data_IF_276350373872
#
_entry.id   IF_276350373872
#
_cell.length_a   1.000
_cell.length_b   1.000
_cell.length_c   1.000
_cell.angle_alpha   90.00
_cell.angle_beta   90.00
_cell.angle_gamma   90.00
#
_symmetry.space_group_name_H-M   'P 1'
#
loop_
_entity.id
_entity.type
_entity.pdbx_description
1 polymer ?
#
# COMPACT_ATOMS: atom_id res chain seq x y z
N UNK A 1 12.18 -15.91 15.38
CA UNK A 1 11.19 -16.15 14.20
C UNK A 1 10.15 -15.08 14.43
N UNK A 2 9.73 -14.91 15.43
CA UNK A 2 8.66 -13.75 15.19
C UNK A 2 9.44 -12.04 15.26
N UNK A 3 10.33 -12.27 15.94
CA UNK A 3 11.75 -10.97 16.06
C UNK A 3 11.85 -10.66 14.30
N UNK A 4 12.42 -11.62 14.02
CA UNK A 4 13.14 -11.89 12.28
C UNK A 4 11.85 -11.49 11.34
N UNK A 5 10.66 -11.72 11.68
CA UNK A 5 9.37 -11.35 10.87
C UNK A 5 8.54 -10.28 11.11
N UNK A 6 8.96 -9.32 12.40
CA UNK A 6 8.56 -8.36 12.93
C UNK A 6 9.58 -7.36 12.31
N UNK A 7 10.41 -7.37 12.26
CA UNK A 7 12.13 -6.56 11.63
C UNK A 7 11.46 -6.55 10.05
N UNK A 8 11.04 -7.05 9.34
CA UNK A 8 10.72 -8.04 8.15
C UNK A 8 9.68 -7.13 7.89
N UNK A 9 8.70 -7.19 8.32
CA UNK A 9 7.32 -6.59 8.20
C UNK A 9 7.22 -5.05 8.21
N UNK A 10 7.62 -4.58 9.54
CA UNK A 10 8.18 -2.76 9.59
C UNK A 10 8.88 -2.61 7.99
N UNK A 11 10.01 -3.17 8.36
CA UNK A 11 10.63 -2.18 6.47
C UNK A 11 10.05 -2.27 5.63
N UNK A 12 8.83 -3.52 5.26
CA UNK A 12 8.45 -3.52 3.86
C UNK A 12 6.84 -2.82 4.09
N UNK A 13 6.70 -2.08 4.96
CA UNK A 13 5.67 -1.33 5.27
C UNK A 13 6.07 0.27 4.75
N UNK A 14 7.28 0.56 5.33
CA UNK A 14 7.88 1.65 4.85
C UNK A 14 8.13 1.86 3.63
N UNK A 15 8.35 0.73 3.04
CA UNK A 15 8.66 0.70 1.25
C UNK A 15 7.32 0.57 0.81
N UNK A 16 6.37 -0.14 1.06
CA UNK A 16 5.13 -0.07 0.40
C UNK A 16 4.61 1.34 0.37
N UNK A 17 4.46 1.92 1.58
CA UNK A 17 4.40 3.47 1.83
C UNK A 17 4.40 4.47 0.47
N UNK A 18 6.06 4.50 0.02
CA UNK A 18 6.88 4.64 -0.35
C UNK A 18 6.71 4.77 -1.57
N UNK A 19 6.65 3.69 -2.26
CA UNK A 19 6.04 3.17 -3.46
C UNK A 19 4.15 3.49 -4.03
N UNK A 20 3.40 3.74 -2.76
CA UNK A 20 2.34 4.37 -3.51
C UNK A 20 2.41 5.72 -3.80
N UNK A 21 3.06 6.24 -2.88
CA UNK A 21 3.27 7.47 -3.41
C UNK A 21 4.31 8.21 -4.14
N UNK A 22 5.07 7.16 -4.69
CA UNK A 22 5.89 7.30 -6.12
C UNK A 22 4.82 6.99 -7.33
N UNK A 23 3.69 6.38 -7.02
CA UNK A 23 2.96 5.96 -8.32
C UNK A 23 1.72 7.20 -8.08
N UNK A 24 1.36 7.41 -6.86
CA UNK A 24 0.18 8.72 -7.00
C UNK A 24 0.92 9.91 -7.80
N UNK A 25 2.31 10.34 -7.88
CA UNK A 25 2.93 10.85 -8.38
C UNK A 25 3.44 10.99 -9.99
N UNK A 26 3.32 9.32 -10.09
CA UNK A 26 3.77 9.07 -11.62
C UNK A 26 2.09 9.23 -12.14
N UNK A 27 1.01 9.24 -11.76
CA UNK A 27 -0.30 9.30 -12.11
C UNK A 27 -0.85 10.64 -12.04
N UNK A 28 -0.31 11.70 -11.29
CA UNK A 28 -0.88 13.05 -11.87
C UNK A 28 0.22 13.52 -12.87
N UNK A 29 1.10 13.00 -12.97
CA UNK A 29 2.05 13.62 -13.74
C UNK A 29 2.03 12.86 -15.53
N UNK A 30 1.27 12.24 -15.59
CA UNK A 30 0.75 11.17 -16.69
C UNK A 30 -0.81 12.33 -16.93
N UNK A 31 -1.65 12.51 -15.97
CA UNK A 31 -2.60 13.55 -16.23
C UNK A 31 -2.37 15.18 -16.76
N UNK A 32 -1.33 15.28 -16.10
CA UNK A 32 -0.35 16.99 -16.48
C UNK A 32 0.22 16.67 -17.91
N UNK A 33 0.44 15.75 -18.53
CA UNK A 33 1.37 15.26 -19.90
C UNK A 33 -0.20 15.29 -20.45
N UNK A 34 -1.46 14.39 -20.02
CA UNK A 34 -2.25 14.22 -20.85
C UNK A 34 -3.04 16.18 -21.03
N UNK A 35 -3.57 16.81 -20.32
CA UNK A 35 -3.41 18.18 -19.95
C UNK A 35 -2.69 18.78 -21.30
N UNK A 36 -1.51 19.04 -21.32
CA UNK A 36 -0.30 19.91 -22.28
C UNK A 36 -0.64 19.41 -23.59
N UNK A 37 -0.85 17.89 -23.97
CA UNK A 37 -1.38 17.27 -25.08
C UNK A 37 -2.26 18.34 -25.77
N UNK A 38 -3.83 18.07 -24.91
CA UNK A 38 -4.87 18.56 -25.43
C UNK A 38 -4.71 20.24 -25.57
N UNK A 39 -4.27 21.00 -24.88
CA UNK A 39 -3.62 22.31 -25.15
C UNK A 39 -3.11 22.89 -26.49
N UNK A 40 -2.04 21.94 -26.33
CA UNK A 40 -1.63 21.33 -28.02
C UNK A 40 -2.23 21.46 -28.82
N UNK A 41 -2.93 20.49 -29.04
CA UNK A 41 -3.99 20.19 -30.25
C UNK A 41 -4.89 21.29 -30.21
N UNK A 42 -5.18 22.03 -29.26
CA UNK A 42 -6.23 23.43 -29.16
C UNK A 42 -5.77 24.44 -30.26
N UNK A 43 -4.24 24.49 -29.42
CA UNK A 43 -3.18 25.81 -30.24
C UNK A 43 -3.15 25.53 -31.64
N UNK A 44 -2.94 24.41 -32.00
CA UNK A 44 -2.67 24.04 -33.89
C UNK A 44 -4.24 24.13 -34.24
N UNK A 45 -5.03 23.62 -33.44
CA UNK A 45 -6.31 23.91 -34.23
C UNK A 45 -6.71 25.45 -34.66
N UNK A 46 -6.36 26.49 -33.93
CA UNK A 46 -6.42 27.75 -33.91
C UNK A 46 -5.48 28.76 -34.92
N UNK A 47 -4.34 27.97 -34.78
CA UNK A 47 -3.50 28.20 -35.82
C UNK A 47 -3.64 27.86 -37.26
N UNK A 48 -4.35 26.86 -37.66
CA UNK A 48 -4.96 26.73 -38.69
C UNK A 48 -5.87 27.32 -38.89
N UNK A 49 -7.03 27.99 -37.82
CA UNK A 49 -8.20 28.60 -38.39
C UNK A 49 -7.50 29.80 -38.67
N UNK A 50 -6.68 30.35 -37.71
CA UNK A 50 -6.28 32.04 -38.50
C UNK A 50 -5.04 31.90 -39.82
N UNK A 51 -4.88 30.41 -39.84
CA UNK A 51 -3.78 30.77 -40.90
C UNK A 51 -4.73 30.65 -42.37
N UNK A 52 -6.32 30.03 -41.98
CA UNK A 52 -7.50 29.86 -43.33
C UNK A 52 -7.67 31.17 -43.53
N UNK A 53 -7.98 31.90 -42.48
CA UNK A 53 -8.91 32.97 -42.67
C UNK A 53 -7.76 34.18 -43.31
N UNK A 54 -6.17 34.11 -42.96
CA UNK A 54 -5.86 35.08 -43.47
C UNK A 54 -4.77 34.90 -44.89
N UNK A 55 -4.28 34.08 -44.91
CA UNK A 55 -3.15 33.87 -46.50
C UNK A 55 -3.29 33.11 -46.79
N UNK A 56 -4.43 31.42 -46.40
CA UNK A 56 -4.76 30.52 -47.30
C UNK A 56 -5.14 30.71 -48.57
N UNK A 57 -4.97 30.80 -49.42
CA UNK A 57 -5.12 30.90 -51.16
C UNK A 57 -4.94 29.26 -52.04
N UNK A 58 -5.98 29.02 -52.64
CA UNK A 58 -5.88 27.96 -53.86
C UNK A 58 -4.64 27.88 -54.45
N UNK A 59 -3.98 28.56 -54.70
CA UNK A 59 -2.51 28.55 -55.16
C UNK A 59 -1.12 28.80 -54.36
N UNK A 60 -1.49 28.39 -53.39
CA UNK A 60 -0.21 28.12 -52.54
C UNK A 60 -0.50 26.74 -51.57
N UNK A 61 0.71 26.45 -51.13
CA UNK A 61 0.74 25.11 -50.18
C UNK A 61 -0.01 25.42 -48.93
N UNK A 62 -0.70 26.08 -48.46
CA UNK A 62 -0.61 26.45 -47.16
C UNK A 62 -2.19 25.82 -46.43
N UNK A 63 -2.90 25.40 -47.48
CA UNK A 63 -4.08 24.38 -47.09
C UNK A 63 -3.40 22.77 -46.92
N UNK A 64 -2.45 22.38 -47.31
CA UNK A 64 -2.29 21.45 -47.36
C UNK A 64 -0.90 21.18 -46.31
N UNK A 65 -0.36 22.06 -45.98
CA UNK A 65 0.46 22.48 -44.79
C UNK A 65 -1.26 22.34 -43.12
N UNK A 66 -2.17 23.01 -43.75
CA UNK A 66 -2.92 23.45 -42.33
C UNK A 66 -3.21 21.56 -42.56
N UNK A 67 -3.90 20.74 -42.96
CA UNK A 67 -4.10 19.40 -43.12
C UNK A 67 -3.38 18.45 -42.61
N UNK A 68 -2.03 18.66 -42.64
CA UNK A 68 -0.89 17.99 -42.10
C UNK A 68 -0.72 18.42 -40.11
N UNK A 69 -1.18 19.69 -40.10
CA UNK A 69 -1.23 20.63 -38.83
C UNK A 69 -2.34 19.43 -37.83
N UNK A 70 -3.42 19.56 -39.06
CA UNK A 70 -4.64 18.79 -37.99
C UNK A 70 -4.58 17.74 -37.92
N UNK A 71 -4.38 17.03 -38.40
CA UNK A 71 -3.85 16.03 -37.94
C UNK A 71 -2.61 15.62 -37.05
N UNK A 72 -1.73 16.72 -37.05
CA UNK A 72 -1.04 16.73 -35.27
C UNK A 72 -1.65 16.82 -34.53
N UNK A 73 -2.65 17.83 -34.45
CA UNK A 73 -3.68 18.26 -33.34
C UNK A 73 -4.57 17.14 -33.46
N UNK A 74 -5.27 16.21 -33.98
CA UNK A 74 -5.95 15.24 -33.99
C UNK A 74 -5.39 14.32 -33.71
N UNK A 75 -4.08 13.68 -33.26
CA UNK A 75 -3.09 12.96 -32.79
C UNK A 75 -2.87 13.26 -31.59
N UNK A 76 -2.52 14.58 -31.16
CA UNK A 76 -2.37 14.98 -29.58
C UNK A 76 -3.65 14.64 -28.85
N UNK A 77 -5.00 15.03 -29.53
CA UNK A 77 -6.56 15.10 -28.87
C UNK A 77 -6.25 13.69 -28.43
N UNK A 78 -6.09 12.23 -29.52
CA UNK A 78 -5.94 10.96 -29.13
C UNK A 78 -4.89 10.72 -28.42
N UNK A 79 -3.70 11.15 -28.12
CA UNK A 79 -3.09 11.30 -27.36
C UNK A 79 -3.26 12.00 -25.47
N UNK A 80 -4.01 12.61 -25.40
CA UNK A 80 -4.68 13.25 -24.68
C UNK A 80 -5.72 12.02 -24.04
N UNK A 81 -6.41 11.30 -24.77
CA UNK A 81 -7.31 10.16 -24.27
C UNK A 81 -6.54 9.36 -23.70
N UNK A 82 -5.95 8.87 -24.48
CA UNK A 82 -5.37 7.24 -24.06
C UNK A 82 -4.45 7.85 -22.74
N UNK A 83 -3.80 9.13 -22.61
CA UNK A 83 -2.80 9.32 -21.18
C UNK A 83 -3.82 9.58 -20.05
N UNK A 84 -4.68 9.88 -20.50
CA UNK A 84 -5.85 10.14 -18.91
C UNK A 84 -6.54 8.77 -18.81
N UNK A 85 -6.65 8.23 -19.90
CA UNK A 85 -7.08 6.74 -19.45
C UNK A 85 -6.54 5.74 -18.58
N UNK A 86 -4.73 5.95 -18.97
CA UNK A 86 -3.86 5.18 -18.55
C UNK A 86 -3.40 5.41 -17.21
N UNK A 87 -3.92 6.75 -17.03
CA UNK A 87 -3.84 7.72 -15.48
C UNK A 87 -4.86 6.89 -14.52
N UNK A 88 -6.01 6.61 -15.45
CA UNK A 88 -7.23 6.41 -14.24
C UNK A 88 -6.81 4.84 -13.89
N UNK A 89 -6.34 3.99 -15.16
CA UNK A 89 -6.00 2.99 -14.80
C UNK A 89 -5.03 2.37 -14.15
N UNK A 90 -4.29 3.61 -13.83
CA UNK A 90 -2.83 3.20 -12.75
C UNK A 90 -3.68 3.35 -11.43
N UNK A 91 -4.20 4.68 -11.66
CA UNK A 91 -5.40 4.74 -10.31
C UNK A 91 -5.95 4.16 -9.68
N UNK A 92 -6.64 3.10 -10.16
CA UNK A 92 -7.93 2.30 -10.06
C UNK A 92 -7.76 0.81 -10.23
N UNK A 93 -6.38 0.63 -10.61
CA UNK A 93 -5.64 -0.67 -10.75
C UNK A 93 -4.33 -0.59 -9.71
N UNK A 94 -3.38 -0.93 -10.32
CA UNK A 94 -1.91 -0.92 -9.64
C UNK A 94 -2.00 0.04 -8.32
N UNK A 95 -2.60 1.00 -8.31
CA UNK A 95 -1.92 1.89 -7.19
C UNK A 95 -2.95 1.16 -5.86
N UNK A 96 -4.25 1.19 -6.19
CA UNK A 96 -5.16 0.58 -5.09
C UNK A 96 -4.70 -1.27 -4.61
N UNK A 97 -4.02 -1.77 -5.88
CA UNK A 97 -3.23 -3.24 -5.16
C UNK A 97 -2.25 -3.24 -4.60
N UNK A 98 -1.44 -2.29 -4.44
CA UNK A 98 -0.02 -1.57 -3.49
C UNK A 98 -0.63 -1.32 -2.40
N UNK A 99 -1.73 -0.30 -2.23
CA UNK A 99 -2.48 0.19 -1.25
C UNK A 99 -2.60 -1.00 0.02
N UNK A 100 -3.47 -2.04 -0.61
CA UNK A 100 -3.87 -3.62 -0.44
C UNK A 100 -2.57 -3.89 0.63
N UNK A 101 -1.61 -4.10 -0.27
CA UNK A 101 -0.40 -5.20 0.03
C UNK A 101 0.24 -4.21 1.07
N UNK A 102 0.47 -2.69 0.96
CA UNK A 102 0.59 -1.77 2.04
C UNK A 102 -0.50 -1.97 3.50
N UNK A 103 -1.49 -2.04 3.44
CA UNK A 103 -2.42 -2.30 4.63
C UNK A 103 -2.35 -3.52 5.50
N UNK A 104 -1.89 -4.45 4.62
CA UNK A 104 -1.93 -5.84 5.27
C UNK A 104 -0.56 -6.00 5.94
N UNK A 105 0.30 -5.07 5.27
CA UNK A 105 1.91 -4.88 6.01
C UNK A 105 1.44 -3.89 7.34
N UNK A 106 0.86 -3.22 7.06
CA UNK A 106 0.77 -2.39 8.29
C UNK A 106 -0.18 -2.96 9.44
N UNK A 107 -1.23 -3.97 9.18
CA UNK A 107 -1.88 -4.61 10.22
C UNK A 107 -0.77 -5.81 10.71
N UNK A 108 -0.33 -5.96 9.81
CA UNK A 108 0.87 -7.10 10.59
C UNK A 108 1.91 -6.65 11.84
N UNK A 109 2.24 -5.04 11.45
CA UNK A 109 3.52 -4.52 12.13
C UNK A 109 2.20 -4.00 13.33
N UNK A 110 1.07 -3.66 13.44
CA UNK A 110 0.29 -3.21 14.50
C UNK A 110 -0.13 -4.00 15.33
N UNK A 111 -0.37 -5.63 14.67
CA UNK A 111 -0.22 -6.91 15.50
C UNK A 111 0.76 -7.57 16.62
N UNK A 112 2.13 -7.33 15.65
CA UNK A 112 2.98 -7.00 16.92
C UNK A 112 2.82 -5.87 17.73
N UNK A 113 2.95 -4.79 17.18
CA UNK A 113 2.80 -3.88 18.73
C UNK A 113 1.98 -4.05 19.69
N UNK A 114 0.62 -4.27 19.40
CA UNK A 114 -0.11 -4.59 20.19
C UNK A 114 0.07 -5.81 21.14
N UNK A 115 1.09 -6.98 20.57
CA UNK A 115 1.20 -8.58 21.12
C UNK A 115 2.46 -7.38 22.21
N UNK A 116 3.50 -6.88 22.23
CA UNK A 116 4.36 -6.39 22.42
C UNK A 116 3.93 -5.24 24.32
N UNK A 117 2.75 -4.92 23.59
CA UNK A 117 2.05 -4.11 24.87
C UNK A 117 1.30 -4.70 25.81
N UNK A 118 0.36 -5.94 25.47
CA UNK A 118 -0.47 -6.50 25.87
C UNK A 118 -0.03 -8.05 26.54
N UNK A 119 0.85 -8.40 25.46
CA UNK A 119 1.33 -10.03 25.83
C UNK A 119 2.53 -9.93 26.70
N UNK A 120 2.57 -8.77 27.82
CA UNK A 120 3.73 -8.90 28.59
C UNK A 120 3.89 -10.36 29.90
N UNK A 121 4.48 -11.18 29.69
CA UNK A 121 5.08 -12.23 30.74
C UNK A 121 4.76 -11.65 31.79
N UNK A 122 4.19 -11.83 32.83
CA UNK A 122 4.37 -11.36 34.07
C UNK A 122 4.78 -12.96 35.47
N UNK A 123 4.89 -14.05 34.53
CA UNK A 123 4.77 -15.48 35.19
C UNK A 123 5.97 -15.10 36.01
N UNK A 124 7.53 -14.83 36.06
CA UNK A 124 8.00 -14.87 36.81
C UNK A 124 7.61 -13.69 38.16
N UNK A 125 7.19 -12.97 37.85
CA UNK A 125 6.59 -12.08 39.24
C UNK A 125 5.81 -12.36 39.89
N UNK A 126 4.93 -13.40 39.62
CA UNK A 126 3.82 -14.31 39.89
C UNK A 126 4.67 -15.49 40.70
N UNK A 127 5.27 -15.95 40.42
CA UNK A 127 6.53 -17.43 41.16
C UNK A 127 7.16 -16.53 42.29
N UNK A 128 7.72 -14.94 42.02
CA UNK A 128 9.09 -14.65 43.27
C UNK A 128 7.45 -14.25 44.35
N UNK A 129 6.07 -13.71 43.95
CA UNK A 129 5.06 -13.46 44.91
C UNK A 129 4.86 -14.30 45.43
N UNK A 130 4.42 -15.75 44.92
CA UNK A 130 4.03 -16.84 45.47
C UNK A 130 5.19 -17.70 46.21
N UNK A 131 6.06 -17.58 46.06
CA UNK A 131 7.33 -17.87 46.81
C UNK A 131 7.63 -17.23 48.46
N UNK A 132 7.38 -15.84 47.82
CA UNK A 132 7.32 -15.15 49.02
C UNK A 132 5.86 -15.19 50.36
N UNK A 133 4.93 -15.40 49.66
CA UNK A 133 3.53 -15.78 50.25
C UNK A 133 3.77 -17.04 50.83
N UNK A 134 4.40 -17.90 50.27
CA UNK A 134 4.48 -19.42 50.78
C UNK A 134 5.47 -19.54 51.81
N UNK A 135 6.36 -18.51 52.44
CA UNK A 135 7.64 -18.37 53.33
C UNK A 135 7.03 -17.90 54.27
N UNK A 136 6.26 -16.70 54.00
CA UNK A 136 5.09 -16.31 54.96
C UNK A 136 3.59 -17.38 55.54
N UNK A 137 3.45 -17.63 54.87
CA UNK A 137 2.67 -18.74 55.56
C UNK A 137 3.22 -19.79 56.80
N UNK A 138 4.35 -20.31 56.13
CA UNK A 138 5.09 -21.27 56.71
C UNK A 138 5.41 -20.12 58.22
N UNK A 139 6.13 -18.93 58.16
CA UNK A 139 6.31 -18.58 59.20
C UNK A 139 4.89 -17.96 60.38
N UNK A 140 4.17 -17.89 59.86
CA UNK A 140 2.66 -17.62 60.73
C UNK A 140 2.09 -18.85 61.28
N UNK A 141 2.29 -19.97 60.11
CA UNK A 141 2.01 -21.31 61.08
C UNK A 141 2.79 -21.62 62.14
N UNK A 142 4.37 -21.32 62.52
CA UNK A 142 4.78 -21.88 63.67
C UNK A 142 5.02 -20.52 64.85
N UNK A 143 3.92 -19.34 64.61
CA UNK A 143 3.50 -18.46 65.90
C UNK A 143 2.80 -19.30 66.55
N UNK A 144 2.81 -19.18 67.74
CA UNK A 144 2.06 -19.75 68.96
C UNK A 144 0.51 -19.21 69.10
N UNK A 145 -0.39 -19.89 69.19
CA UNK A 145 -1.81 -19.41 69.46
C UNK A 145 -2.29 -18.33 69.75
N UNK A 146 -2.70 -17.72 68.90
CA UNK A 146 -3.07 -15.62 69.51
C UNK A 146 -1.86 -14.78 69.65
N UNK A 147 -0.71 -15.37 68.63
CA UNK A 147 0.13 -14.28 68.14
C UNK A 147 -0.24 -13.49 66.44
N UNK A 148 -1.15 -14.20 65.77
CA UNK A 148 -1.94 -14.04 64.55
C UNK A 148 -3.13 -13.84 64.73
N UNK A 149 -3.19 -12.43 63.70
CA UNK A 149 -4.76 -12.14 63.62
C UNK A 149 -5.71 -13.41 63.01
N UNK A 150 -6.76 -13.11 63.46
CA UNK A 150 -7.86 -13.88 63.00
C UNK A 150 -8.15 -13.79 61.22
N UNK A 151 -8.37 -14.57 60.38
CA UNK A 151 -7.85 -14.33 58.95
C UNK A 151 -6.34 -13.92 57.87
N UNK A 152 -5.71 -13.94 59.35
CA UNK A 152 -4.38 -13.75 58.27
C UNK A 152 -3.71 -14.65 57.42
N UNK A 153 -4.24 -16.11 57.96
CA UNK A 153 -3.42 -17.38 57.36
C UNK A 153 -4.35 -17.61 55.83
N UNK A 154 -5.60 -17.20 56.39
CA UNK A 154 -6.91 -17.60 54.78
C UNK A 154 -6.30 -16.47 53.96
N UNK A 155 -5.98 -15.36 54.25
CA UNK A 155 -5.62 -14.44 53.31
C UNK A 155 -4.61 -14.42 52.60
N UNK A 156 -3.84 -14.96 53.23
CA UNK A 156 -2.38 -15.19 52.17
C UNK A 156 -2.52 -16.30 51.35
N UNK A 157 -3.46 -17.38 52.36
CA UNK A 157 -3.47 -18.57 51.68
C UNK A 157 -4.42 -18.70 50.21
N UNK A 158 -5.52 -17.83 49.81
CA UNK A 158 -6.38 -17.29 48.90
C UNK A 158 -5.29 -16.15 48.27
N UNK A 159 -4.54 -15.73 48.39
CA UNK A 159 -3.84 -15.15 47.42
C UNK A 159 -2.59 -15.89 47.03
N UNK A 160 -1.97 -16.61 47.44
CA UNK A 160 -1.21 -17.88 46.41
C UNK A 160 -2.16 -18.96 45.54
N UNK A 161 -3.81 -18.89 46.06
CA UNK A 161 -4.42 -19.59 45.01
C UNK A 161 -4.82 -18.69 44.19
N UNK A 162 -4.80 -17.77 44.11
CA UNK A 162 -5.19 -16.67 43.34
C UNK A 162 -4.22 -16.63 41.47
N UNK A 163 -2.86 -16.26 42.69
CA UNK A 163 -1.73 -16.15 41.89
C UNK A 163 -1.19 -17.47 40.61
N UNK A 164 -2.02 -18.88 41.47
CA UNK A 164 -1.62 -19.86 41.14
C UNK A 164 -2.50 -20.14 39.78
N UNK A 165 -3.92 -19.18 39.65
CA UNK A 165 -4.49 -19.57 38.80
C UNK A 165 -4.23 -18.56 37.81
N UNK A 166 -3.76 -17.05 38.21
CA UNK A 166 -3.48 -16.30 36.96
C UNK A 166 -2.16 -16.78 36.40
N UNK A 167 -1.06 -17.90 37.18
CA UNK A 167 -0.28 -18.49 36.19
C UNK A 167 -0.89 -19.02 34.87
N UNK A 168 -1.81 -20.00 35.32
CA UNK A 168 -2.53 -21.12 34.24
C UNK A 168 -3.18 -20.05 33.10
N UNK A 169 -3.68 -18.64 33.96
CA UNK A 169 -4.49 -17.92 32.74
C UNK A 169 -3.45 -17.56 31.75
N UNK A 170 -2.72 -16.88 32.80
CA UNK A 170 -1.60 -16.14 31.23
C UNK A 170 -0.33 -17.50 29.93
N UNK A 171 -0.41 -18.67 31.00
CA UNK A 171 0.21 -20.10 30.02
C UNK A 171 -0.86 -19.94 29.26
N UNK A 172 -2.81 -20.00 29.32
CA UNK A 172 -3.32 -20.67 28.62
C UNK A 172 -3.29 -19.44 27.20
N UNK A 173 -3.67 -18.00 28.13
CA UNK A 173 -3.46 -16.63 26.73
C UNK A 173 -2.13 -16.34 26.49
N UNK A 174 -1.31 -16.90 26.62
CA UNK A 174 0.37 -17.22 25.57
C UNK A 174 0.29 -17.95 24.81
N UNK A 175 -0.39 -19.21 25.12
CA UNK A 175 -0.65 -20.24 23.80
C UNK A 175 -1.90 -19.71 22.60
N UNK A 176 -2.45 -19.20 23.35
CA UNK A 176 -3.81 -18.58 22.07
C UNK A 176 -3.31 -17.19 21.41
N UNK A 177 -2.35 -16.68 22.27
CA UNK A 177 -1.61 -15.38 21.60
C UNK A 177 -0.57 -15.94 20.22
N UNK A 178 0.06 -16.94 20.73
CA UNK A 178 0.97 -17.60 19.91
C UNK A 178 0.20 -18.35 18.67
N UNK A 179 -0.81 -18.84 19.15
CA UNK A 179 -1.41 -19.46 17.72
C UNK A 179 -1.86 -18.08 16.87
N UNK A 180 -2.81 -17.59 17.39
CA UNK A 180 -3.29 -16.27 16.69
C UNK A 180 -1.84 -15.47 15.72
N UNK A 181 -1.16 -15.31 16.16
CA UNK A 181 0.11 -14.65 15.71
C UNK A 181 0.59 -15.55 14.37
N UNK A 182 0.30 -16.95 14.72
CA UNK A 182 0.88 -17.95 13.83
C UNK A 182 -0.06 -18.22 12.43
N UNK A 183 -1.60 -17.69 12.72
CA UNK A 183 -2.35 -17.85 11.59
C UNK A 183 -2.07 -16.70 10.98
N UNK A 184 -2.23 -15.54 11.23
CA UNK A 184 -2.04 -13.94 10.25
C UNK A 184 -0.61 -13.92 9.89
N UNK A 185 0.25 -14.69 10.04
CA UNK A 185 1.83 -14.80 9.44
C UNK A 185 1.15 -16.12 7.90
N UNK A 186 0.84 -17.09 8.52
CA UNK A 186 0.23 -17.67 7.20
C UNK A 186 -0.71 -16.62 6.35
N UNK A 187 -2.02 -16.47 6.81
CA UNK A 187 -2.90 -15.52 6.35
C UNK A 187 -1.80 -14.45 5.25
N UNK A 188 -1.28 -14.10 6.18
CA UNK A 188 -0.01 -12.94 4.82
C UNK A 188 0.89 -13.46 4.04
N UNK A 189 1.72 -14.71 4.50
CA UNK A 189 1.92 -15.37 3.46
C UNK A 189 0.83 -15.42 2.12
N UNK A 190 0.06 -16.39 2.70
CA UNK A 190 -1.01 -16.48 1.05
C UNK A 190 -0.99 -15.38 0.50
N UNK A 191 -1.45 -14.08 0.81
CA UNK A 191 -1.71 -12.60 0.60
C UNK A 191 -0.23 -12.33 -0.56
N UNK A 192 0.85 -12.98 -0.12
CA UNK A 192 1.96 -12.38 -1.27
C UNK A 192 1.60 -12.91 -2.54
N UNK A 193 0.41 -13.67 -2.84
CA UNK A 193 0.27 -13.97 -4.47
C UNK A 193 -0.18 -12.89 -4.97
N UNK A 194 -0.71 -12.38 -4.35
CA UNK A 194 -1.29 -10.78 -5.11
C UNK A 194 -0.46 -9.86 -5.19
N UNK A 195 0.51 -9.77 -4.99
CA UNK A 195 1.86 -9.14 -5.48
C UNK A 195 1.93 -9.40 -6.61
N UNK A 196 2.62 -11.03 -6.60
CA UNK A 196 2.07 -11.93 -8.72
C UNK A 196 1.29 -10.86 -9.55
N UNK A 197 -0.26 -10.84 -8.65
CA UNK A 197 -0.80 -10.73 -9.72
C UNK A 197 -1.11 -9.30 -9.99
N UNK A 198 -0.51 -7.88 -9.46
CA UNK A 198 -0.40 -7.43 -9.25
C UNK A 198 0.60 -6.75 -10.63
N UNK A 199 1.69 -7.38 -10.40
CA UNK A 199 2.89 -7.54 -11.25
C UNK A 199 2.34 -7.59 -12.96
N UNK A 200 1.33 -8.60 -12.84
CA UNK A 200 0.85 -9.41 -14.00
C UNK A 200 0.03 -8.33 -14.97
N UNK A 201 -0.67 -7.89 -13.93
CA UNK A 201 -1.64 -7.02 -14.80
C UNK A 201 -1.45 -5.85 -14.42
N UNK A 202 -0.39 -4.84 -14.54
CA UNK A 202 0.36 -3.63 -14.71
C UNK A 202 1.11 -4.15 -15.37
N UNK A 203 1.80 -5.09 -15.89
CA UNK A 203 2.03 -5.21 -17.43
C UNK A 203 1.51 -5.43 -18.61
N UNK A 204 0.96 -6.00 -18.10
CA UNK A 204 -0.15 -6.22 -19.32
C UNK A 204 -0.92 -4.60 -19.72
N UNK A 205 -1.46 -4.10 -18.40
CA UNK A 205 -1.71 -2.79 -19.04
C UNK A 205 -0.70 -1.95 -19.84
N UNK A 206 0.78 -2.03 -19.34
CA UNK A 206 1.55 -1.12 -19.81
C UNK A 206 1.52 -1.48 -21.54
N UNK A 207 1.56 -2.71 -21.36
CA UNK A 207 1.60 -3.20 -22.92
C UNK A 207 0.66 -2.57 -23.93
N UNK A 208 -0.77 -2.55 -23.19
CA UNK A 208 -1.63 -1.93 -24.35
C UNK A 208 -1.81 -0.63 -24.52
N UNK A 209 -1.49 -0.32 -23.45
CA UNK A 209 -1.55 1.90 -23.74
C UNK A 209 0.24 1.93 -24.60
N UNK A 210 0.95 1.14 -24.20
CA UNK A 210 1.92 1.69 -24.90
C UNK A 210 1.57 1.36 -27.00
N UNK A 211 1.13 0.32 -27.02
CA UNK A 211 0.77 -0.28 -28.46
C UNK A 211 -0.19 0.67 -29.16
N UNK A 212 -1.52 1.16 -28.08
CA UNK A 212 -2.40 2.05 -28.96
C UNK A 212 -1.98 3.31 -29.12
N UNK A 213 -0.48 4.03 -27.98
CA UNK A 213 0.02 5.07 -28.47
C UNK A 213 1.29 5.17 -29.73
N UNK A 214 1.40 3.76 -30.25
CA UNK A 214 2.45 3.49 -31.46
C UNK A 214 1.57 3.19 -32.17
N UNK A 215 0.34 2.79 -32.28
CA UNK A 215 -0.64 2.69 -33.41
C UNK A 215 -0.81 4.21 -33.43
N UNK A 216 -1.31 5.70 -32.67
CA UNK A 216 -1.32 6.74 -32.76
C UNK A 216 -0.68 7.39 -33.50
N UNK A 217 0.58 7.02 -33.04
CA UNK A 217 1.86 7.69 -34.20
C UNK A 217 1.95 6.92 -35.16
N UNK A 218 1.97 5.85 -35.42
CA UNK A 218 2.09 5.47 -37.00
C UNK A 218 0.90 6.19 -37.75
N UNK A 219 -0.34 6.56 -37.34
CA UNK A 219 -1.80 7.03 -38.29
C UNK A 219 -0.99 8.59 -38.71
N UNK A 220 -0.17 9.14 -37.45
CA UNK A 220 0.03 10.46 -37.56
C UNK A 220 1.37 10.27 -39.19
N UNK A 221 2.56 9.46 -38.96
CA UNK A 221 3.58 9.31 -39.72
C UNK A 221 2.73 9.19 -41.05
N UNK A 222 1.54 8.13 -41.51
CA UNK A 222 1.35 8.11 -42.69
C UNK A 222 0.34 9.16 -43.17
N UNK A 223 0.00 10.06 -42.49
CA UNK A 223 -1.17 11.66 -42.67
C UNK A 223 -0.75 12.81 -42.74
N UNK A 224 0.74 12.62 -42.36
CA UNK A 224 1.82 13.39 -42.34
C UNK A 224 2.85 13.51 -43.64
N UNK A 225 3.26 12.33 -44.42
CA UNK A 225 4.03 11.72 -45.23
C UNK A 225 4.35 12.49 -46.27
N UNK A 226 2.97 12.92 -46.86
CA UNK A 226 2.95 14.32 -48.01
C UNK A 226 2.73 15.83 -47.99
N UNK A 227 3.25 15.94 -46.48
CA UNK A 227 3.19 17.58 -46.51
C UNK A 227 4.12 18.40 -47.53
N UNK A 228 3.78 19.26 -47.83
CA UNK A 228 4.89 19.80 -49.11
C UNK A 228 6.36 20.23 -48.09
N UNK A 229 7.08 19.53 -48.64
CA UNK A 229 8.73 19.89 -47.91
C UNK A 229 9.45 21.44 -48.91
N UNK A 230 9.62 22.62 -48.73
CA UNK A 230 10.20 23.46 -49.67
C UNK A 230 11.02 23.06 -50.01
N UNK A 231 11.08 23.57 -51.59
CA UNK A 231 12.16 23.16 -52.83
C UNK A 231 13.14 23.60 -52.66
#
# INVERSE_FOLDING_TARGET
MFDTVRAGVKRSAEIYISLCTLLERLAKRNEGLAADSLRFSLALKSLTESSADTYAVDTNDVPLLNEGINATAKHLSTSHSLLEDEARAWDQGVLEDLKRQRDCLVGMRDMFDRRDRYARDNIPQLERRIEASENKLQQLRLKPPGAVKPGEIEKVELSIMSDKESIVLQHARGVLIKECIRNEILFFQQSQYMVSKLHQDWSQERVKYAELQASNWRALSEEVENMPLGG
#
